data_IF_714280061495
#
_entry.id   IF_714280061495
#
_cell.length_a   1.000
_cell.length_b   1.000
_cell.length_c   1.000
_cell.angle_alpha   90.00
_cell.angle_beta   90.00
_cell.angle_gamma   90.00
#
_symmetry.space_group_name_H-M   'P 1'
#
loop_
_entity.id
_entity.type
_entity.pdbx_description
1 polymer ?
#
# COMPACT_ATOMS: atom_id res chain seq x y z
N UNK A 1 47.92 3.76 -40.55
CA UNK A 1 46.27 2.84 -40.08
C UNK A 1 45.52 3.96 -40.55
N UNK A 2 44.76 3.59 -41.41
CA UNK A 2 43.80 4.46 -41.92
C UNK A 2 42.53 4.22 -40.46
N UNK A 3 41.73 5.97 -40.66
CA UNK A 3 40.41 6.18 -39.64
C UNK A 3 39.65 5.97 -40.62
N UNK A 4 38.76 5.23 -40.15
CA UNK A 4 37.10 4.55 -40.97
C UNK A 4 36.31 5.41 -40.19
N UNK A 5 35.49 6.39 -41.03
CA UNK A 5 34.25 6.90 -40.24
C UNK A 5 32.96 5.77 -40.96
N UNK A 6 31.93 5.61 -40.16
CA UNK A 6 30.92 5.07 -40.81
C UNK A 6 29.72 6.45 -40.80
N UNK A 7 29.28 6.46 -41.78
CA UNK A 7 28.37 7.79 -41.78
C UNK A 7 26.86 7.12 -41.89
N UNK A 8 26.11 7.43 -40.88
CA UNK A 8 24.64 7.29 -40.36
C UNK A 8 23.84 7.73 -42.27
N UNK A 9 23.46 6.42 -42.42
CA UNK A 9 21.99 6.84 -42.77
C UNK A 9 20.92 6.34 -42.23
N UNK A 10 20.02 7.74 -42.27
CA UNK A 10 18.62 7.44 -41.40
C UNK A 10 17.54 6.71 -42.66
N UNK A 11 17.58 5.74 -41.84
CA UNK A 11 16.60 4.37 -42.43
C UNK A 11 15.38 4.52 -41.45
N UNK A 12 14.00 5.15 -41.94
CA UNK A 12 12.81 5.44 -41.08
C UNK A 12 12.92 3.47 -40.77
N UNK A 13 11.92 3.34 -39.77
CA UNK A 13 11.94 2.20 -39.04
C UNK A 13 10.14 1.67 -39.53
N UNK A 14 9.94 1.03 -41.06
CA UNK A 14 8.71 0.72 -41.30
C UNK A 14 8.18 -0.17 -40.29
N UNK A 15 6.91 0.09 -39.81
CA UNK A 15 6.44 -0.05 -38.77
C UNK A 15 6.02 -1.69 -39.59
N UNK A 16 7.08 -2.68 -39.37
CA UNK A 16 6.52 -4.69 -39.59
C UNK A 16 5.64 -4.86 -38.96
N UNK A 17 4.57 -4.89 -39.73
CA UNK A 17 3.21 -5.74 -38.43
C UNK A 17 3.75 -7.30 -39.23
N UNK A 18 4.14 -7.79 -37.99
CA UNK A 18 4.13 -9.20 -37.85
C UNK A 18 3.02 -10.13 -37.69
N UNK A 19 2.61 -10.69 -38.70
CA UNK A 19 1.97 -11.78 -38.95
C UNK A 19 2.33 -12.93 -38.57
N UNK A 20 0.99 -13.64 -37.31
CA UNK A 20 2.05 -14.89 -36.94
C UNK A 20 2.04 -15.77 -37.44
N UNK A 21 3.03 -16.88 -37.69
CA UNK A 21 2.98 -17.89 -38.50
C UNK A 21 2.01 -18.58 -38.38
N UNK A 22 2.27 -19.63 -40.12
CA UNK A 22 0.88 -20.50 -39.73
C UNK A 22 0.49 -21.48 -39.01
N UNK A 23 1.53 -21.69 -38.48
CA UNK A 23 1.95 -22.36 -37.28
C UNK A 23 1.65 -22.06 -36.18
N UNK A 24 1.84 -20.80 -35.67
CA UNK A 24 1.31 -20.22 -34.63
C UNK A 24 -0.30 -20.08 -34.04
N UNK A 25 -0.91 -20.35 -35.74
CA UNK A 25 -2.37 -20.35 -35.22
C UNK A 25 -2.96 -21.10 -35.36
N UNK A 26 -2.13 -22.59 -35.41
CA UNK A 26 -2.78 -24.16 -35.09
C UNK A 26 -3.34 -24.49 -33.83
N UNK A 27 -3.01 -23.67 -32.99
CA UNK A 27 -3.11 -23.74 -31.58
C UNK A 27 -4.13 -22.30 -30.76
N UNK A 28 -5.19 -21.82 -31.41
CA UNK A 28 -5.64 -20.80 -31.57
C UNK A 28 -7.60 -21.02 -31.27
N UNK A 29 -7.97 -21.93 -30.45
CA UNK A 29 -9.27 -22.14 -29.88
C UNK A 29 -10.15 -21.88 -29.63
N UNK A 30 -9.92 -20.48 -29.17
CA UNK A 30 -10.54 -19.12 -28.31
C UNK A 30 -10.64 -17.85 -29.20
N UNK A 31 -11.96 -17.47 -29.49
CA UNK A 31 -11.98 -15.97 -30.28
C UNK A 31 -11.76 -14.72 -29.45
N UNK A 32 -11.00 -14.06 -30.26
CA UNK A 32 -10.56 -12.92 -29.60
C UNK A 32 -11.94 -12.05 -29.73
N UNK A 33 -13.38 -11.91 -29.87
CA UNK A 33 -14.50 -11.34 -29.94
C UNK A 33 -15.52 -12.20 -30.15
N UNK A 34 -16.41 -12.43 -29.64
CA UNK A 34 -17.61 -13.01 -29.92
C UNK A 34 -19.09 -12.32 -30.32
N UNK A 35 -19.65 -12.75 -31.49
CA UNK A 35 -21.01 -11.98 -31.63
C UNK A 35 -22.08 -12.84 -30.93
N UNK A 36 -22.85 -12.09 -30.35
CA UNK A 36 -24.06 -12.70 -29.48
C UNK A 36 -24.91 -12.39 -30.36
N UNK A 37 -26.18 -13.07 -30.52
CA UNK A 37 -27.54 -12.17 -31.64
C UNK A 37 -28.24 -13.15 -30.71
N UNK A 38 -29.62 -12.57 -29.96
CA UNK A 38 -30.97 -13.36 -29.61
C UNK A 38 -31.82 -13.25 -30.62
N UNK A 39 -32.14 -14.73 -30.92
CA UNK A 39 -32.89 -14.56 -31.97
C UNK A 39 -34.92 -14.49 -31.88
N UNK A 40 -35.14 -14.49 -32.57
CA UNK A 40 -36.94 -14.43 -32.24
C UNK A 40 -37.46 -15.11 -31.84
N UNK A 41 -37.23 -16.36 -31.69
CA UNK A 41 -37.38 -17.53 -31.18
C UNK A 41 -36.59 -17.49 -29.64
N UNK A 42 -36.01 -16.85 -29.10
CA UNK A 42 -35.51 -16.36 -27.54
C UNK A 42 -34.33 -17.38 -27.55
N UNK A 43 -33.76 -17.35 -29.02
CA UNK A 43 -32.68 -18.73 -28.63
C UNK A 43 -31.08 -17.39 -28.64
N UNK A 44 -30.21 -18.20 -28.27
CA UNK A 44 -28.83 -17.40 -28.09
C UNK A 44 -28.37 -18.10 -29.31
N UNK A 45 -27.99 -16.63 -30.38
CA UNK A 45 -26.53 -17.52 -30.94
C UNK A 45 -25.54 -16.91 -30.87
N UNK A 46 -24.33 -17.38 -30.59
CA UNK A 46 -22.98 -16.85 -30.58
C UNK A 46 -22.26 -17.54 -31.35
N UNK A 47 -21.43 -16.13 -32.47
CA UNK A 47 -20.42 -16.72 -33.28
C UNK A 47 -19.52 -16.04 -32.96
N UNK A 48 -18.69 -16.31 -33.93
CA UNK A 48 -17.15 -16.02 -33.81
C UNK A 48 -17.38 -14.60 -34.75
N UNK A 49 -17.03 -13.18 -33.78
CA UNK A 49 -16.31 -11.76 -34.72
C UNK A 49 -15.12 -12.00 -35.51
N UNK A 50 -14.94 -11.92 -37.17
CA UNK A 50 -13.86 -11.26 -37.31
C UNK A 50 -14.25 -9.95 -38.07
N UNK A 51 -13.45 -8.95 -37.94
CA UNK A 51 -13.83 -7.34 -38.70
C UNK A 51 -14.50 -7.21 -39.92
N UNK A 52 -15.86 -7.33 -39.97
CA UNK A 52 -16.27 -7.08 -40.90
C UNK A 52 -17.30 -5.76 -40.67
N UNK A 53 -17.68 -4.81 -41.64
CA UNK A 53 -17.91 -3.12 -41.24
C UNK A 53 -19.51 -3.61 -41.97
N UNK A 54 -20.34 -4.35 -42.10
CA UNK A 54 -21.19 -4.93 -42.49
C UNK A 54 -22.01 -5.72 -41.85
N UNK A 55 -23.41 -5.04 -40.04
CA UNK A 55 -24.27 -5.41 -39.85
C UNK A 55 -24.35 -5.28 -38.42
N UNK A 56 -24.14 -3.85 -37.79
CA UNK A 56 -24.72 -3.69 -36.40
C UNK A 56 -26.08 -3.64 -36.51
N UNK A 57 -27.24 -4.23 -36.40
CA UNK A 57 -28.21 -4.64 -36.14
C UNK A 57 -28.55 -4.35 -34.43
N UNK A 58 -29.63 -3.46 -34.28
CA UNK A 58 -30.35 -3.37 -32.78
C UNK A 58 -30.12 -4.22 -31.99
N UNK A 59 -30.54 -6.10 -32.42
CA UNK A 59 -30.35 -7.28 -31.56
C UNK A 59 -28.85 -8.14 -31.36
N UNK A 60 -27.73 -6.83 -32.17
CA UNK A 60 -26.01 -8.02 -32.11
C UNK A 60 -25.56 -6.99 -31.30
N UNK A 61 -25.27 -8.02 -30.03
CA UNK A 61 -24.22 -7.25 -29.16
C UNK A 61 -22.67 -7.95 -29.75
N UNK A 62 -21.40 -7.34 -29.64
CA UNK A 62 -20.32 -7.79 -29.69
C UNK A 62 -19.79 -7.78 -28.69
N UNK A 63 -18.41 -8.98 -27.78
CA UNK A 63 -18.04 -8.91 -26.43
C UNK A 63 -16.59 -9.33 -26.84
N UNK A 64 -15.80 -8.78 -26.21
CA UNK A 64 -14.11 -8.95 -26.49
C UNK A 64 -13.55 -9.77 -25.30
N UNK A 65 -12.91 -10.92 -25.68
CA UNK A 65 -11.94 -11.41 -24.48
C UNK A 65 -11.25 -10.46 -23.85
N UNK A 66 -11.77 -10.45 -22.16
CA UNK A 66 -10.95 -10.01 -21.52
C UNK A 66 -9.79 -10.55 -20.28
N UNK A 67 -10.64 -11.63 -20.18
CA UNK A 67 -9.40 -12.46 -19.13
C UNK A 67 -9.56 -14.38 -19.91
N UNK A 68 -8.87 -14.97 -19.52
CA UNK A 68 -8.86 -16.39 -19.44
C UNK A 68 -7.89 -17.09 -18.29
N UNK A 69 -8.92 -17.89 -17.35
CA UNK A 69 -8.05 -18.37 -16.16
C UNK A 69 -7.88 -19.86 -16.73
N UNK A 70 -6.66 -20.59 -16.18
CA UNK A 70 -6.18 -21.46 -16.38
C UNK A 70 -6.12 -22.63 -15.54
N UNK A 71 -5.77 -24.10 -15.73
CA UNK A 71 -6.03 -24.41 -15.04
C UNK A 71 -4.63 -25.25 -14.23
N UNK A 72 -4.98 -26.22 -13.52
CA UNK A 72 -3.49 -26.54 -11.72
C UNK A 72 -2.44 -26.76 -12.89
N UNK A 73 -2.01 -27.50 -13.65
CA UNK A 73 -0.77 -28.19 -14.79
C UNK A 73 -0.22 -26.84 -14.95
N UNK A 74 -0.63 -25.62 -15.26
CA UNK A 74 -0.15 -24.62 -16.00
C UNK A 74 1.17 -24.05 -14.64
N UNK A 75 0.77 -24.25 -13.50
CA UNK A 75 1.75 -24.03 -12.07
C UNK A 75 2.44 -24.51 -11.96
N UNK A 76 2.23 -25.80 -11.74
CA UNK A 76 3.58 -26.85 -11.36
C UNK A 76 4.79 -27.20 -12.47
N UNK A 77 4.33 -26.61 -13.75
CA UNK A 77 5.41 -26.45 -15.42
C UNK A 77 6.24 -25.12 -14.75
N UNK A 78 6.00 -24.14 -13.94
CA UNK A 78 6.35 -22.89 -14.10
C UNK A 78 7.56 -22.62 -12.60
N UNK A 79 7.77 -23.77 -12.04
CA UNK A 79 8.44 -23.54 -10.47
C UNK A 79 9.66 -23.63 -11.06
N UNK A 80 10.08 -24.40 -12.29
CA UNK A 80 11.76 -24.58 -12.40
C UNK A 80 12.75 -23.61 -13.10
N UNK A 81 12.08 -22.48 -13.62
CA UNK A 81 12.73 -21.16 -13.92
C UNK A 81 12.32 -19.94 -13.39
N UNK A 82 13.09 -19.03 -12.71
CA UNK A 82 12.51 -17.73 -12.51
C UNK A 82 12.89 -16.52 -13.75
N UNK A 83 11.81 -16.63 -14.57
CA UNK A 83 11.16 -15.44 -15.21
C UNK A 83 9.95 -15.36 -15.41
N UNK A 84 9.86 -14.01 -15.62
CA UNK A 84 8.92 -13.11 -15.51
C UNK A 84 6.85 -14.29 -15.42
N UNK A 85 6.15 -13.76 -14.82
CA UNK A 85 5.25 -14.82 -14.39
C UNK A 85 3.95 -13.91 -16.01
N UNK A 86 4.11 -15.14 -16.62
CA UNK A 86 3.01 -15.00 -17.87
C UNK A 86 1.43 -14.92 -17.64
N UNK A 87 0.62 -14.18 -16.66
CA UNK A 87 -0.51 -13.78 -16.15
C UNK A 87 -1.12 -13.83 -17.40
N UNK A 88 -1.93 -14.65 -18.33
CA UNK A 88 -2.83 -14.45 -19.18
C UNK A 88 -3.82 -13.92 -19.34
N UNK A 89 -4.08 -12.06 -19.87
CA UNK A 89 -5.28 -11.47 -19.02
C UNK A 89 -6.43 -12.31 -17.88
N UNK A 90 -6.09 -11.64 -16.80
CA UNK A 90 -6.73 -10.79 -15.79
C UNK A 90 -6.67 -9.43 -15.66
N UNK A 91 -7.31 -8.36 -17.02
CA UNK A 91 -6.84 -7.20 -16.65
C UNK A 91 -7.32 -6.41 -15.60
N UNK A 92 -7.84 -6.97 -14.68
CA UNK A 92 -8.54 -6.91 -13.52
C UNK A 92 -7.34 -6.61 -12.44
N UNK A 93 -5.99 -7.43 -12.75
CA UNK A 93 -5.09 -7.37 -11.74
C UNK A 93 -4.02 -6.17 -12.19
N UNK A 94 -4.25 -5.29 -12.44
CA UNK A 94 -2.84 -4.09 -12.92
C UNK A 94 -1.84 -4.65 -13.52
N UNK A 95 -1.21 -5.59 -13.86
CA UNK A 95 0.12 -5.79 -14.40
C UNK A 95 0.10 -5.19 -15.69
N UNK A 96 0.91 -4.35 -16.26
CA UNK A 96 1.39 -4.27 -17.61
C UNK A 96 2.37 -4.44 -18.39
N UNK A 97 1.26 -5.91 -18.78
CA UNK A 97 2.30 -6.68 -19.82
C UNK A 97 1.33 -6.64 -20.79
N UNK A 98 1.17 -6.08 -21.90
CA UNK A 98 0.58 -5.91 -23.22
C UNK A 98 1.48 -7.40 -23.60
N UNK A 99 0.75 -8.81 -23.85
CA UNK A 99 1.16 -9.85 -24.41
C UNK A 99 0.84 -9.44 -25.31
N UNK A 100 1.55 -10.08 -26.85
CA UNK A 100 1.33 -10.20 -28.01
C UNK A 100 -0.17 -10.84 -28.21
N UNK A 101 -0.97 -9.66 -28.42
CA UNK A 101 -2.60 -10.50 -28.78
C UNK A 101 -2.70 -11.94 -28.93
N UNK A 102 -1.73 -12.34 -29.97
CA UNK A 102 -2.08 -13.54 -30.38
C UNK A 102 -1.69 -14.85 -29.13
N UNK A 103 -0.77 -14.66 -27.69
CA UNK A 103 -0.10 -15.31 -26.93
C UNK A 103 -1.60 -15.59 -25.68
N UNK A 104 -2.22 -14.85 -25.62
CA UNK A 104 -3.50 -15.08 -24.75
C UNK A 104 -4.29 -15.84 -25.53
N UNK A 105 -4.82 -16.16 -26.35
CA UNK A 105 -5.54 -16.93 -27.02
C UNK A 105 -5.44 -18.37 -27.69
N UNK A 106 -3.74 -18.61 -27.40
CA UNK A 106 -2.85 -19.55 -27.72
C UNK A 106 -2.74 -20.70 -26.50
N UNK A 107 -3.71 -21.96 -26.85
CA UNK A 107 -3.67 -23.07 -25.89
C UNK A 107 -3.28 -24.06 -26.37
N UNK A 108 -2.29 -24.67 -25.28
CA UNK A 108 -1.79 -26.19 -25.71
C UNK A 108 -2.27 -27.02 -24.21
N UNK A 109 -3.65 -27.64 -25.13
CA UNK A 109 -4.31 -28.64 -23.82
C UNK A 109 -3.58 -29.26 -23.37
N UNK A 110 -2.05 -29.96 -23.63
CA UNK A 110 -1.37 -30.39 -22.15
C UNK A 110 -0.95 -30.04 -21.48
N UNK A 111 -0.82 -28.60 -21.43
CA UNK A 111 -0.68 -27.88 -20.04
C UNK A 111 -1.25 -26.29 -20.05
N UNK A 112 -1.81 -26.03 -20.59
CA UNK A 112 -2.50 -24.94 -20.49
C UNK A 112 -3.71 -24.99 -20.97
N UNK A 113 -4.83 -25.53 -19.79
CA UNK A 113 -6.40 -25.95 -20.31
C UNK A 113 -7.29 -24.73 -19.57
N UNK A 114 -7.93 -24.11 -20.64
CA UNK A 114 -8.96 -23.28 -20.08
C UNK A 114 -9.81 -23.65 -19.42
N UNK A 115 -10.06 -22.50 -17.97
CA UNK A 115 -11.19 -23.37 -17.20
C UNK A 115 -12.47 -21.85 -17.14
N UNK A 116 -11.81 -20.47 -17.04
CA UNK A 116 -12.79 -19.63 -17.71
C UNK A 116 -12.80 -18.81 -18.43
N UNK A 117 -13.68 -18.13 -19.30
CA UNK A 117 -13.19 -17.19 -20.24
C UNK A 117 -14.06 -16.43 -20.04
N UNK A 118 -14.05 -14.71 -19.85
CA UNK A 118 -14.80 -14.10 -19.87
C UNK A 118 -14.64 -12.57 -21.25
N UNK A 119 -15.56 -12.62 -21.53
CA UNK A 119 -16.28 -11.51 -22.58
C UNK A 119 -17.04 -10.39 -21.94
N UNK A 120 -16.60 -9.52 -22.57
CA UNK A 120 -17.18 -8.13 -22.17
C UNK A 120 -17.48 -7.17 -23.49
N UNK A 121 -18.82 -6.73 -23.73
CA UNK A 121 -19.24 -5.55 -24.63
C UNK A 121 -19.04 -3.95 -24.40
N UNK A 122 -17.69 -3.80 -25.05
CA UNK A 122 -16.51 -2.51 -24.75
C UNK A 122 -15.98 -2.53 -23.50
N UNK A 123 -15.09 -1.62 -23.09
CA UNK A 123 -14.43 -1.22 -21.71
C UNK A 123 -15.51 -0.43 -20.95
N UNK A 124 -15.95 -1.24 -20.06
CA UNK A 124 -16.64 0.07 -19.08
C UNK A 124 -16.20 1.11 -18.60
N UNK A 125 -16.79 2.13 -18.61
CA UNK A 125 -16.06 3.89 -18.38
C UNK A 125 -16.35 3.46 -16.17
N UNK A 126 -15.17 2.92 -16.06
CA UNK A 126 -15.10 2.24 -14.52
C UNK A 126 -14.95 3.84 -13.96
N UNK A 127 -16.43 3.91 -13.17
CA UNK A 127 -16.52 5.21 -12.64
C UNK A 127 -16.20 4.87 -11.38
N UNK A 128 -15.46 5.64 -10.27
CA UNK A 128 -14.85 5.29 -9.23
C UNK A 128 -16.06 6.04 -8.10
N UNK A 129 -16.47 4.56 -7.40
CA UNK A 129 -18.05 4.78 -6.46
C UNK A 129 -17.53 5.43 -5.39
N UNK A 130 -16.10 5.57 -5.07
CA UNK A 130 -15.85 6.54 -3.27
C UNK A 130 -16.02 7.37 -3.35
N UNK A 131 -17.29 8.28 -2.78
CA UNK A 131 -17.51 9.30 -2.39
C UNK A 131 -17.34 10.14 -1.67
N UNK A 132 -16.85 11.32 -0.94
CA UNK A 132 -16.58 12.50 -0.08
C UNK A 132 -17.37 11.78 0.95
N UNK A 133 -18.29 11.85 0.84
CA UNK A 133 -19.04 10.91 2.28
C UNK A 133 -18.90 10.12 3.21
N UNK A 134 -17.33 9.24 2.11
CA UNK A 134 -16.72 8.34 3.52
C UNK A 134 -16.05 8.89 4.55
N UNK A 135 -15.65 10.10 4.61
CA UNK A 135 -14.80 10.84 5.26
C UNK A 135 -15.93 12.10 6.19
N UNK A 136 -17.15 11.62 6.56
CA UNK A 136 -17.91 12.64 7.20
C UNK A 136 -18.05 11.47 8.44
N UNK A 137 -18.28 12.07 9.82
CA UNK A 137 -18.99 11.52 10.89
C UNK A 137 -19.80 10.29 11.10
N UNK A 138 -18.66 8.82 11.14
CA UNK A 138 -19.13 7.32 11.34
C UNK A 138 -19.28 7.30 12.89
N UNK A 139 -20.50 6.31 12.66
CA UNK A 139 -20.70 6.25 14.09
C UNK A 139 -19.63 4.75 14.66
N UNK A 140 -19.21 4.76 15.98
CA UNK A 140 -18.45 3.38 16.48
C UNK A 140 -19.20 2.58 16.61
N UNK A 141 -18.47 1.17 16.47
CA UNK A 141 -18.99 -0.01 16.21
C UNK A 141 -19.04 -0.40 17.96
N UNK A 142 -18.31 0.45 18.42
CA UNK A 142 -17.91 -0.09 20.22
C UNK A 142 -19.70 0.14 20.97
N UNK A 143 -20.03 -1.05 21.17
CA UNK A 143 -21.72 -0.81 21.93
C UNK A 143 -21.41 0.20 23.18
N UNK A 144 -20.41 0.40 23.94
CA UNK A 144 -20.18 0.69 25.52
C UNK A 144 -20.29 2.66 25.23
N UNK A 145 -21.15 3.36 24.22
CA UNK A 145 -20.89 4.60 23.87
C UNK A 145 -21.50 5.55 25.27
N UNK A 146 -21.42 5.11 26.30
CA UNK A 146 -22.36 6.46 27.27
C UNK A 146 -20.94 8.01 27.36
N UNK A 147 -19.81 7.38 27.06
CA UNK A 147 -18.40 8.37 26.70
C UNK A 147 -17.87 8.00 25.77
N UNK A 148 -17.86 7.94 24.54
CA UNK A 148 -16.52 7.72 23.90
C UNK A 148 -15.93 9.25 23.60
N UNK A 149 -14.68 9.70 24.33
CA UNK A 149 -13.64 10.53 24.53
C UNK A 149 -13.14 10.22 22.72
N UNK A 150 -13.87 11.29 21.90
CA UNK A 150 -13.23 11.04 19.99
C UNK A 150 -12.09 12.16 20.44
N UNK A 151 -11.23 11.39 20.44
CA UNK A 151 -10.06 11.66 19.50
C UNK A 151 -9.41 12.81 19.06
N UNK A 152 -10.32 12.86 17.85
CA UNK A 152 -10.18 13.54 16.78
C UNK A 152 -11.71 14.20 16.11
N UNK A 153 -11.18 15.35 15.22
CA UNK A 153 -12.73 16.02 15.02
C UNK A 153 -12.64 16.03 13.89
N UNK A 154 -14.07 15.13 13.31
CA UNK A 154 -14.44 15.54 11.68
C UNK A 154 -14.41 15.99 10.74
N UNK A 155 -14.64 15.81 9.82
CA UNK A 155 -14.30 17.14 8.33
C UNK A 155 -15.24 17.82 8.31
N UNK A 156 -15.79 18.76 8.58
CA UNK A 156 -16.64 19.97 7.84
C UNK A 156 -16.33 19.39 6.22
N UNK A 157 -17.95 19.58 5.20
CA UNK A 157 -17.64 19.87 3.88
C UNK A 157 -16.94 20.88 3.40
N UNK A 158 -16.90 22.09 3.89
CA UNK A 158 -15.63 23.17 3.90
C UNK A 158 -14.06 23.00 3.82
N UNK A 159 -13.94 21.89 4.76
CA UNK A 159 -12.75 21.78 4.81
C UNK A 159 -12.49 20.00 4.17
N UNK A 160 -13.17 19.52 3.32
CA UNK A 160 -12.28 18.49 2.85
C UNK A 160 -11.01 18.45 2.00
N UNK A 161 -10.23 17.31 1.97
CA UNK A 161 -9.00 17.37 1.29
C UNK A 161 -9.33 17.59 -0.13
N UNK A 162 -8.37 18.40 -0.48
CA UNK A 162 -8.05 19.01 -2.27
C UNK A 162 -6.81 18.44 -2.67
N UNK A 163 -6.62 18.50 -4.06
CA UNK A 163 -5.47 17.76 -4.75
C UNK A 163 -4.11 18.85 -4.36
N UNK A 164 -3.24 18.38 -3.77
CA UNK A 164 -1.70 18.72 -3.55
C UNK A 164 -2.15 18.91 -1.89
N UNK A 165 -3.42 19.32 -1.00
CA UNK A 165 -3.27 19.17 0.25
C UNK A 165 -1.75 17.79 1.01
N UNK A 166 -1.49 18.24 2.31
CA UNK A 166 -0.86 18.01 3.13
C UNK A 166 -1.84 16.74 4.36
N UNK A 167 -1.35 15.58 4.64
CA UNK A 167 -2.10 14.73 5.39
C UNK A 167 -0.94 13.72 6.29
N UNK A 168 -0.78 14.46 7.57
CA UNK A 168 -0.10 13.94 8.15
C UNK A 168 -0.84 11.90 8.60
N UNK A 169 0.16 11.19 8.44
CA UNK A 169 -0.47 9.69 8.84
C UNK A 169 0.49 8.83 9.37
N UNK A 170 -0.05 8.01 10.48
CA UNK A 170 0.52 7.00 11.00
C UNK A 170 -0.01 6.01 11.09
N UNK A 171 -0.09 4.65 11.17
CA UNK A 171 -0.65 3.33 10.98
C UNK A 171 0.11 2.50 12.36
N UNK A 172 -0.77 2.11 13.16
CA UNK A 172 0.06 0.64 14.70
C UNK A 172 -0.60 -0.73 13.78
N UNK A 173 0.14 -1.27 14.37
CA UNK A 173 0.30 -2.81 14.23
C UNK A 173 0.24 -3.79 15.45
N UNK A 174 -0.33 -5.15 14.93
CA UNK A 174 -0.86 -6.38 16.01
C UNK A 174 0.00 -7.47 15.36
N UNK A 175 0.35 -8.16 15.72
CA UNK A 175 1.12 -9.92 15.53
C UNK A 175 -0.57 -10.78 15.74
N UNK A 176 -1.13 -10.87 14.41
CA UNK A 176 -1.81 -12.34 14.84
C UNK A 176 -0.85 -13.73 14.55
N UNK A 177 0.33 -13.86 14.37
CA UNK A 177 0.78 -15.31 14.04
C UNK A 177 2.61 -15.04 14.29
N UNK A 178 3.15 -15.26 15.14
CA UNK A 178 4.37 -15.53 14.79
C UNK A 178 5.45 -16.28 14.01
N UNK A 179 6.35 -15.34 13.54
CA UNK A 179 7.44 -16.85 12.81
C UNK A 179 7.77 -17.79 12.99
N UNK A 180 7.51 -18.92 12.86
CA UNK A 180 7.46 -20.15 12.83
C UNK A 180 8.83 -20.56 11.73
N UNK A 181 9.73 -20.86 12.37
CA UNK A 181 11.29 -21.45 11.82
C UNK A 181 11.90 -22.78 12.00
N UNK A 182 12.22 -23.86 11.23
CA UNK A 182 12.68 -24.79 11.52
C UNK A 182 14.27 -24.42 11.28
N UNK A 183 15.32 -25.06 12.13
CA UNK A 183 16.73 -24.60 11.99
C UNK A 183 17.30 -26.52 11.56
N UNK A 184 17.35 -26.36 9.86
CA UNK A 184 18.34 -27.60 9.78
C UNK A 184 19.42 -27.93 10.50
N UNK A 185 19.81 -28.72 9.85
CA UNK A 185 20.97 -29.84 10.76
C UNK A 185 22.49 -28.90 10.45
N UNK A 186 22.10 -28.23 9.48
CA UNK A 186 23.51 -27.44 8.56
C UNK A 186 23.55 -26.24 9.19
N UNK A 187 22.55 -25.98 9.85
CA UNK A 187 22.31 -24.68 10.82
C UNK A 187 21.36 -23.13 9.37
N UNK A 188 20.76 -23.37 8.66
CA UNK A 188 20.06 -23.05 7.74
C UNK A 188 18.67 -22.52 8.39
N UNK A 189 18.56 -21.73 8.93
CA UNK A 189 16.77 -21.03 9.17
C UNK A 189 15.91 -21.15 7.95
N UNK A 190 15.17 -21.67 7.74
CA UNK A 190 13.71 -21.86 6.62
C UNK A 190 12.42 -21.81 7.49
N UNK A 191 11.94 -20.38 7.29
CA UNK A 191 10.71 -20.17 8.01
C UNK A 191 9.84 -20.93 7.19
N UNK A 192 8.84 -21.93 7.99
CA UNK A 192 7.85 -22.67 7.87
C UNK A 192 6.40 -21.77 7.83
N UNK A 193 6.61 -20.47 8.49
CA UNK A 193 5.36 -19.58 8.40
C UNK A 193 6.03 -18.37 8.78
N UNK A 194 5.82 -17.58 7.71
CA UNK A 194 6.03 -16.05 8.03
C UNK A 194 5.00 -15.81 9.39
N UNK A 195 5.44 -14.32 9.78
CA UNK A 195 4.72 -13.51 10.59
C UNK A 195 4.15 -12.60 10.06
N UNK A 196 2.63 -12.91 10.58
CA UNK A 196 1.19 -11.95 10.30
C UNK A 196 0.76 -10.67 11.14
N UNK A 197 1.09 -9.32 10.26
CA UNK A 197 0.93 -8.53 11.26
C UNK A 197 -0.79 -8.23 10.74
N UNK A 198 -1.65 -7.64 11.79
CA UNK A 198 -2.47 -7.03 11.37
C UNK A 198 -2.58 -5.51 11.99
N UNK A 199 -3.75 -4.18 10.66
CA UNK A 199 -3.40 -2.90 11.18
C UNK A 199 -4.66 -2.90 12.22
N UNK A 200 -3.92 -2.08 13.08
CA UNK A 200 -4.95 -2.35 14.79
C UNK A 200 -5.32 -0.43 14.85
N UNK A 201 -4.47 0.52 14.49
CA UNK A 201 -5.18 1.72 14.36
C UNK A 201 -4.80 2.34 13.39
N UNK A 202 -5.25 3.86 12.60
CA UNK A 202 -4.91 4.72 12.36
C UNK A 202 -4.89 5.62 12.13
N UNK A 203 -4.41 6.74 11.75
CA UNK A 203 -4.37 8.18 12.44
C UNK A 203 -4.06 8.80 11.04
N UNK A 204 -4.91 10.01 10.88
CA UNK A 204 -4.73 10.84 10.19
C UNK A 204 -4.90 12.43 10.57
N UNK A 205 -3.90 13.52 10.18
CA UNK A 205 -4.10 14.79 11.08
C UNK A 205 -3.91 15.24 9.80
N UNK A 206 -4.53 16.95 9.93
CA UNK A 206 -4.80 18.07 9.31
C UNK A 206 -3.29 18.42 8.94
N UNK A 207 -2.67 18.52 7.41
CA UNK A 207 -1.55 18.45 7.59
C UNK A 207 -1.58 20.57 6.94
N UNK A 208 -2.80 21.55 6.81
CA UNK A 208 -2.70 22.49 6.91
C UNK A 208 -3.92 23.31 7.67
N UNK A 209 -4.27 24.57 7.39
CA UNK A 209 -5.40 25.32 8.25
C UNK A 209 -5.37 25.65 9.59
N UNK A 210 -6.58 26.55 9.66
CA UNK A 210 -6.59 26.52 11.43
C UNK A 210 -6.38 25.27 12.45
N UNK A 211 -6.98 24.12 12.03
CA UNK A 211 -6.93 23.03 13.02
C UNK A 211 -5.72 22.46 12.72
N UNK A 212 -4.44 23.05 11.48
CA UNK A 212 -3.11 22.10 11.71
C UNK A 212 -2.52 20.80 12.82
N UNK A 213 -2.16 19.54 12.62
CA UNK A 213 -2.21 18.79 13.35
C UNK A 213 -2.96 18.13 14.50
N UNK A 214 -4.34 18.66 13.98
CA UNK A 214 -5.79 18.11 14.74
C UNK A 214 -6.05 17.13 13.80
N UNK A 215 -6.55 15.40 14.27
CA UNK A 215 -6.57 14.41 14.00
C UNK A 215 -8.23 14.55 13.25
N UNK A 216 -8.38 14.35 12.12
CA UNK A 216 -9.47 13.68 11.52
C UNK A 216 -10.17 12.62 11.09
N UNK A 217 -8.83 11.70 11.27
CA UNK A 217 -9.44 10.15 11.60
C UNK A 217 -8.31 9.51 12.23
N UNK A 218 -9.38 8.80 13.69
CA UNK A 218 -8.40 8.23 14.47
C UNK A 218 -9.04 6.47 14.72
N UNK A 219 -9.52 6.19 13.71
CA UNK A 219 -9.75 4.87 13.55
C UNK A 219 -8.71 3.65 14.10
N UNK A 220 -9.98 3.28 15.33
CA UNK A 220 -9.40 1.30 15.77
C UNK A 220 -10.33 0.46 14.65
N UNK A 221 -9.22 -0.70 14.86
CA UNK A 221 -9.72 -1.55 13.31
C UNK A 221 -10.15 -2.81 14.22
N UNK A 222 -11.74 -2.98 14.22
CA UNK A 222 -12.39 -4.36 15.37
C UNK A 222 -11.33 -5.17 14.20
N UNK A 223 -11.07 -6.40 14.66
CA UNK A 223 -10.90 -7.55 14.47
C UNK A 223 -11.19 -8.61 15.37
N UNK A 224 -11.81 -9.92 14.85
CA UNK A 224 -12.77 -10.68 15.49
C UNK A 224 -11.27 -12.26 15.83
N UNK A 225 -10.11 -11.99 14.96
CA UNK A 225 -9.30 -13.24 14.81
C UNK A 225 -8.27 -12.85 16.33
N UNK A 226 -7.64 -13.65 16.76
CA UNK A 226 -7.00 -13.65 18.07
C UNK A 226 -5.82 -13.19 17.76
N UNK A 227 -5.26 -11.90 18.25
CA UNK A 227 -4.06 -11.08 18.43
C UNK A 227 -3.08 -12.17 19.43
N UNK A 228 -2.15 -12.30 18.76
CA UNK A 228 -1.07 -13.22 19.75
C UNK A 228 -0.29 -12.17 20.48
N UNK A 229 0.23 -10.63 19.82
CA UNK A 229 0.94 -9.82 20.53
C UNK A 229 0.50 -8.71 20.28
N UNK A 230 0.18 -8.07 21.08
CA UNK A 230 -0.32 -6.33 21.07
C UNK A 230 0.60 -5.12 20.83
N UNK A 231 2.22 -5.81 21.13
CA UNK A 231 3.27 -4.84 20.70
C UNK A 231 3.31 -3.70 21.37
N UNK A 232 2.44 -3.07 22.31
CA UNK A 232 1.77 -2.40 23.44
C UNK A 232 2.42 -1.45 23.62
N UNK A 233 3.98 -1.69 23.57
CA UNK A 233 5.27 -0.73 24.02
C UNK A 233 5.38 0.16 22.02
N UNK A 234 4.79 -0.40 21.70
CA UNK A 234 5.47 0.13 20.10
C UNK A 234 4.56 0.49 19.57
N UNK A 235 3.13 -0.04 20.14
CA UNK A 235 1.87 0.72 19.19
C UNK A 235 0.82 1.05 20.14
N UNK A 236 1.34 0.92 21.48
CA UNK A 236 0.29 1.96 22.18
C UNK A 236 -1.53 1.47 22.27
N UNK A 237 -1.47 -0.15 21.68
CA UNK A 237 -2.56 -0.76 21.53
C UNK A 237 -3.00 -1.93 22.95
N UNK A 238 -4.10 -1.63 23.52
CA UNK A 238 -4.36 -2.73 24.72
C UNK A 238 -5.05 -3.78 24.85
N UNK A 239 -5.44 -5.25 25.39
CA UNK A 239 -6.27 -5.95 25.12
C UNK A 239 -8.02 -5.32 25.65
N UNK A 240 -8.24 -5.28 24.64
CA UNK A 240 -10.00 -4.93 24.58
C UNK A 240 -10.11 -3.68 23.73
N UNK A 241 -9.13 -3.19 23.22
CA UNK A 241 -8.92 -1.86 22.28
C UNK A 241 -9.78 -2.52 21.22
N UNK A 242 -10.00 -3.42 20.81
CA UNK A 242 -9.98 -4.16 19.10
C UNK A 242 -11.20 -4.85 19.13
N UNK A 243 -12.07 -5.07 20.41
CA UNK A 243 -13.67 -5.58 20.73
C UNK A 243 -14.49 -4.70 20.77
N UNK A 244 -15.18 -4.79 19.58
CA UNK A 244 -16.43 -4.05 19.77
C UNK A 244 -17.79 -4.14 21.05
N UNK A 245 -17.68 -5.20 21.63
CA UNK A 245 -18.13 -4.71 22.84
C UNK A 245 -17.24 -4.54 24.05
N UNK A 246 -16.52 -4.51 24.60
CA UNK A 246 -16.20 -4.04 25.59
C UNK A 246 -14.92 -2.59 25.10
N UNK A 247 -14.66 -2.40 24.32
CA UNK A 247 -13.93 -1.00 23.56
C UNK A 247 -14.10 0.13 23.91
N UNK A 248 -13.70 0.86 24.38
CA UNK A 248 -13.74 2.28 24.68
C UNK A 248 -13.33 3.13 23.93
N UNK A 249 -12.65 2.95 22.47
CA UNK A 249 -12.18 3.74 21.35
C UNK A 249 -13.11 4.10 20.49
N UNK A 250 -13.05 4.54 19.40
CA UNK A 250 -13.38 4.90 18.39
C UNK A 250 -13.59 3.67 17.17
N UNK A 251 -14.09 2.58 17.07
CA UNK A 251 -14.03 1.31 16.74
C UNK A 251 -14.63 1.40 15.50
N UNK A 252 -13.95 0.83 14.02
CA UNK A 252 -14.29 0.59 13.08
C UNK A 252 -14.04 -0.48 12.23
N UNK A 253 -14.54 -1.32 10.59
CA UNK A 253 -13.99 -1.68 9.88
C UNK A 253 -13.09 -1.52 8.76
N UNK A 254 -12.08 -2.44 9.04
CA UNK A 254 -10.96 -2.66 8.12
C UNK A 254 -11.23 -1.63 6.52
N UNK A 255 -12.44 -2.50 5.89
CA UNK A 255 -13.26 -1.47 4.72
C UNK A 255 -13.19 -0.79 4.82
N UNK A 256 -14.22 0.11 5.91
CA UNK A 256 -14.18 1.98 6.07
C UNK A 256 -12.96 2.35 6.05
N UNK A 257 -12.00 2.21 6.94
CA UNK A 257 -10.90 2.81 6.73
C UNK A 257 -10.32 2.76 5.41
N UNK A 258 -10.21 1.67 4.90
CA UNK A 258 -9.49 1.64 3.59
C UNK A 258 -9.96 2.55 2.81
N UNK A 259 -11.23 2.32 2.78
CA UNK A 259 -12.22 3.32 1.72
C UNK A 259 -11.93 4.84 1.99
N UNK A 260 -11.75 5.18 3.09
CA UNK A 260 -11.20 6.53 3.72
C UNK A 260 -9.54 7.05 3.37
N UNK A 261 -8.75 6.17 3.12
CA UNK A 261 -7.63 6.68 2.51
C UNK A 261 -7.73 6.02 1.42
N UNK A 262 -8.31 5.55 0.81
CA UNK A 262 -8.27 5.02 -0.69
C UNK A 262 -9.01 6.65 -1.31
N UNK A 263 -10.11 7.11 -0.64
CA UNK A 263 -10.42 8.60 -0.97
C UNK A 263 -9.29 9.72 -1.03
N UNK A 264 -8.77 9.66 0.13
CA UNK A 264 -7.70 10.84 0.54
C UNK A 264 -6.31 10.36 -1.01
N UNK A 265 -5.97 9.02 -1.19
CA UNK A 265 -5.08 9.17 -2.55
C UNK A 265 -5.78 9.86 -3.78
N UNK A 266 -7.46 8.69 -4.13
CA UNK A 266 -7.54 9.76 -5.02
C UNK A 266 -7.82 11.10 -5.70
N UNK A 267 -7.80 11.84 -4.27
CA UNK A 267 -8.20 13.07 -4.35
C UNK A 267 -6.58 13.74 -4.87
N UNK A 268 -5.72 13.07 -4.00
CA UNK A 268 -4.39 13.35 -4.40
C UNK A 268 -3.90 13.21 -5.86
N UNK A 269 -4.69 12.31 -6.45
CA UNK A 269 -4.16 12.00 -7.94
C UNK A 269 -4.48 12.53 -9.26
N UNK A 270 -5.98 13.39 -8.56
CA UNK A 270 -7.00 13.81 -9.76
C UNK A 270 -5.94 14.79 -10.43
N UNK A 271 -4.65 15.23 -10.00
CA UNK A 271 -4.00 16.42 -10.93
C UNK A 271 -3.22 15.77 -12.37
N UNK A 272 -3.89 14.48 -13.02
CA UNK A 272 -4.17 14.35 -14.18
C UNK A 272 -3.88 13.14 -14.87
N UNK A 273 -3.29 12.45 -14.07
CA UNK A 273 -2.90 10.63 -14.43
C UNK A 273 -3.84 9.89 -14.10
N UNK A 274 -4.57 9.13 -15.31
CA UNK A 274 -5.75 8.56 -15.07
C UNK A 274 -5.05 7.25 -14.50
N UNK A 275 -5.49 7.05 -12.85
CA UNK A 275 -5.47 5.99 -12.10
C UNK A 275 -5.78 4.63 -13.07
N UNK A 276 -4.20 3.97 -13.92
CA UNK A 276 -4.32 3.15 -14.48
C UNK A 276 -4.35 1.76 -13.03
N UNK A 277 -5.21 1.33 -12.63
CA UNK A 277 -5.10 0.01 -12.17
C UNK A 277 -4.35 -0.32 -10.66
N UNK A 278 -3.02 0.04 -10.83
CA UNK A 278 -2.80 -0.41 -9.51
C UNK A 278 -3.52 0.42 -8.21
N UNK A 279 -3.72 -0.70 -7.14
CA UNK A 279 -4.06 -0.17 -5.82
C UNK A 279 -2.92 0.74 -5.08
N UNK A 280 -1.92 0.75 -5.44
CA UNK A 280 -0.44 1.14 -4.91
C UNK A 280 -0.59 2.48 -4.45
N UNK A 281 -0.29 3.37 -3.79
CA UNK A 281 -0.07 4.90 -3.43
C UNK A 281 1.28 5.17 -4.40
N UNK A 282 1.18 5.72 -5.39
CA UNK A 282 1.78 6.11 -6.16
C UNK A 282 3.12 7.14 -5.44
N UNK A 283 4.53 6.89 -5.99
CA UNK A 283 5.66 7.23 -4.93
C UNK A 283 5.60 8.67 -4.85
N UNK A 284 5.30 9.39 -5.57
CA UNK A 284 5.38 10.99 -5.72
C UNK A 284 4.38 11.72 -4.55
N UNK A 285 2.97 10.83 -4.18
CA UNK A 285 2.34 11.01 -3.38
C UNK A 285 3.01 11.02 -1.71
N UNK A 286 4.07 9.87 -1.58
CA UNK A 286 3.95 9.65 -0.04
C UNK A 286 5.38 9.97 -0.34
N UNK A 287 5.73 10.99 1.45
CA UNK A 287 6.44 11.65 1.70
C UNK A 287 6.73 10.71 2.89
N UNK A 288 8.01 9.83 3.11
CA UNK A 288 8.43 9.40 4.20
C UNK A 288 9.26 10.70 4.89
N UNK A 289 9.36 10.89 5.93
CA UNK A 289 10.32 12.11 6.65
C UNK A 289 11.91 10.83 7.14
N UNK A 290 11.35 9.53 7.16
CA UNK A 290 12.69 8.97 7.59
C UNK A 290 13.66 8.70 5.78
N UNK A 291 13.44 8.85 4.99
CA UNK A 291 14.31 9.15 4.02
C UNK A 291 14.31 10.37 3.79
N UNK A 292 13.99 11.70 4.22
CA UNK A 292 14.16 12.83 3.90
C UNK A 292 15.25 13.30 4.83
N UNK A 293 16.06 12.32 6.00
CA UNK A 293 16.63 12.62 6.78
C UNK A 293 18.22 11.84 6.80
N UNK A 294 17.97 10.87 5.87
CA UNK A 294 18.90 9.75 5.50
C UNK A 294 19.78 10.32 4.23
N UNK A 295 21.18 9.55 5.11
CA UNK A 295 21.90 9.52 4.49
C UNK A 295 22.20 8.52 3.31
N UNK A 296 22.46 8.45 2.44
CA UNK A 296 22.45 6.77 1.29
C UNK A 296 23.80 5.84 1.61
N UNK A 297 23.58 4.86 2.17
CA UNK A 297 24.24 3.43 2.86
C UNK A 297 25.06 3.94 3.97
N UNK A 298 23.87 4.69 5.29
CA UNK A 298 23.64 4.91 6.78
C UNK A 298 22.77 4.47 6.89
N UNK A 299 22.53 4.58 8.29
CA UNK A 299 21.33 3.95 9.30
C UNK A 299 20.54 4.45 9.09
N UNK A 300 19.16 3.82 9.22
CA UNK A 300 17.72 4.81 9.32
C UNK A 300 17.85 5.52 10.80
N UNK A 301 17.33 6.42 10.62
CA UNK A 301 16.89 6.95 12.08
C UNK A 301 15.68 7.33 12.57
N UNK A 302 15.65 6.76 13.91
CA UNK A 302 14.07 6.74 14.38
C UNK A 302 13.04 8.01 14.52
N UNK A 303 11.52 7.90 14.35
CA UNK A 303 11.13 9.46 14.77
C UNK A 303 11.77 10.44 16.03
N UNK A 304 11.12 8.88 17.34
CA UNK A 304 12.21 9.80 18.40
C UNK A 304 13.07 10.11 18.51
N UNK A 305 14.30 9.36 17.43
CA UNK A 305 15.48 10.50 17.89
C UNK A 305 15.31 11.79 16.64
N UNK A 306 14.58 11.89 15.72
CA UNK A 306 14.36 12.70 14.86
C UNK A 306 13.89 13.99 15.47
N UNK A 307 13.05 13.61 16.08
CA UNK A 307 12.27 14.59 17.04
C UNK A 307 12.80 15.16 18.15
N UNK A 308 13.79 14.68 18.76
CA UNK A 308 14.40 15.01 20.11
C UNK A 308 15.43 15.81 19.47
N UNK A 309 16.40 15.89 18.26
CA UNK A 309 17.38 16.49 17.73
C UNK A 309 16.75 17.74 16.82
N UNK A 310 16.11 17.60 16.24
CA UNK A 310 15.63 18.79 15.38
C UNK A 310 14.03 19.84 16.21
N UNK A 311 13.68 18.99 16.94
CA UNK A 311 12.13 19.78 17.03
C UNK A 311 12.35 19.84 18.99
N UNK A 312 13.53 19.59 19.80
CA UNK A 312 13.74 18.96 20.91
C UNK A 312 12.39 18.78 21.50
N UNK A 313 11.74 18.13 20.95
CA UNK A 313 10.37 17.36 21.92
C UNK A 313 10.94 15.79 21.91
N UNK A 314 10.33 14.99 22.83
CA UNK A 314 10.41 13.98 23.44
C UNK A 314 9.16 12.82 23.39
N UNK A 315 9.09 12.19 22.85
CA UNK A 315 7.85 11.60 21.79
C UNK A 315 8.60 9.93 22.78
N UNK A 316 6.83 9.11 22.39
CA UNK A 316 7.37 7.88 22.68
C UNK A 316 7.83 7.53 24.15
N UNK A 317 7.25 8.00 24.80
CA UNK A 317 7.62 8.06 26.64
C UNK A 317 7.46 6.51 26.92
N UNK A 318 6.51 6.04 27.20
CA UNK A 318 5.91 4.67 27.89
C UNK A 318 5.54 3.65 26.85
N UNK A 319 4.72 4.40 25.98
CA UNK A 319 3.98 3.64 25.17
C UNK A 319 3.56 4.84 23.74
N UNK A 320 3.79 4.45 22.30
CA UNK A 320 3.42 4.62 21.31
C UNK A 320 1.85 5.06 21.15
N UNK A 321 1.86 6.79 20.95
CA UNK A 321 0.83 7.14 20.48
C UNK A 321 1.01 7.85 19.09
N UNK A 322 0.02 6.99 18.08
CA UNK A 322 -0.21 7.19 16.53
C UNK A 322 -0.35 8.87 16.47
N UNK A 323 -1.18 9.14 17.15
CA UNK A 323 -1.33 11.12 17.26
C UNK A 323 -0.48 12.00 17.12
N UNK A 324 0.46 11.66 18.30
CA UNK A 324 2.07 12.06 18.51
C UNK A 324 2.54 11.92 17.35
N UNK A 325 3.21 10.74 17.03
CA UNK A 325 3.81 10.33 15.62
C UNK A 325 3.37 11.23 14.64
N UNK A 326 2.18 11.02 13.88
CA UNK A 326 1.50 11.57 12.96
C UNK A 326 1.76 13.07 13.52
N UNK A 327 1.61 13.53 14.18
CA UNK A 327 2.01 15.36 14.19
C UNK A 327 3.16 15.21 14.17
N UNK A 328 4.09 14.68 14.55
CA UNK A 328 5.68 14.78 14.34
C UNK A 328 6.01 14.56 13.57
N UNK A 329 5.58 13.82 12.51
CA UNK A 329 5.98 13.57 11.38
C UNK A 329 5.57 14.83 10.29
N UNK A 330 4.51 15.08 11.02
CA UNK A 330 4.24 16.74 9.41
C UNK A 330 5.37 17.61 10.34
N UNK A 331 5.77 18.14 11.39
CA UNK A 331 6.33 19.10 11.72
C UNK A 331 7.67 18.76 11.39
N UNK A 332 8.56 17.28 11.83
CA UNK A 332 9.63 17.22 10.65
C UNK A 332 9.80 17.16 9.58
N UNK A 333 8.56 17.46 8.50
CA UNK A 333 8.56 17.63 7.00
C UNK A 333 8.30 19.06 6.86
N UNK A 334 7.79 19.85 7.72
CA UNK A 334 7.39 21.28 8.10
C UNK A 334 9.32 21.79 7.78
N UNK A 335 10.23 21.11 8.53
CA UNK A 335 11.49 21.53 9.32
C UNK A 335 12.09 20.65 8.50
N UNK A 336 12.05 19.97 7.36
CA UNK A 336 12.57 20.06 6.52
C UNK A 336 12.93 20.98 5.10
N UNK A 337 11.38 21.44 4.52
CA UNK A 337 11.37 22.45 3.91
C UNK A 337 12.01 23.64 4.50
N UNK A 338 11.98 24.12 5.42
CA UNK A 338 13.28 25.07 6.30
C UNK A 338 14.22 24.93 5.88
N UNK A 339 14.78 23.94 6.04
CA UNK A 339 16.40 23.48 5.96
C UNK A 339 16.55 23.13 4.46
N UNK A 340 15.91 23.09 3.59
CA UNK A 340 15.48 22.68 2.26
C UNK A 340 14.27 23.84 1.15
N UNK A 341 15.22 24.60 1.34
CA UNK A 341 14.05 25.39 0.28
C UNK A 341 13.54 25.04 -0.83
N UNK A 342 12.70 24.45 -1.65
CA UNK A 342 11.94 23.80 -2.95
C UNK A 342 12.80 22.40 -2.61
N UNK A 343 13.12 21.23 -2.15
CA UNK A 343 13.74 20.22 -2.15
C UNK A 343 14.64 20.10 -2.82
N UNK A 344 15.64 21.58 -2.80
CA UNK A 344 16.74 21.01 -2.97
C UNK A 344 18.02 20.58 -2.17
N UNK A 345 18.99 20.16 -2.25
CA UNK A 345 20.18 19.39 -0.79
C UNK A 345 21.08 20.48 -0.93
N UNK A 346 20.84 21.91 -0.36
CA UNK A 346 21.64 23.09 -0.01
C UNK A 346 22.71 21.60 0.40
N UNK A 347 24.18 22.71 0.25
CA UNK A 347 25.48 22.09 1.47
C UNK A 347 25.30 22.30 2.89
N UNK A 348 24.19 23.19 2.84
CA UNK A 348 24.04 23.47 4.51
C UNK A 348 22.96 22.31 5.25
N UNK A 349 22.26 22.01 4.11
CA UNK A 349 21.39 20.65 4.48
C UNK A 349 22.30 19.45 5.25
N UNK A 350 23.19 19.02 3.90
CA UNK A 350 24.17 17.93 4.13
C UNK A 350 24.90 18.15 5.22
N UNK A 351 25.22 19.66 5.94
CA UNK A 351 26.19 19.54 6.50
C UNK A 351 25.07 19.61 8.05
N UNK A 352 24.23 20.21 8.22
CA UNK A 352 23.03 19.46 9.19
C UNK A 352 23.23 17.91 9.43
N UNK A 353 23.01 16.94 8.35
CA UNK A 353 23.02 15.71 8.44
C UNK A 353 23.90 14.90 8.85
N UNK A 354 25.37 15.29 8.38
CA UNK A 354 26.32 14.90 8.93
C UNK A 354 26.51 15.41 10.28
N UNK A 355 25.96 16.47 11.13
CA UNK A 355 26.32 16.98 12.60
C UNK A 355 25.26 16.28 13.05
N UNK A 356 24.03 15.19 12.64
CA UNK A 356 23.07 14.60 13.05
C UNK A 356 23.65 13.38 13.58
N UNK A 357 24.25 12.53 12.08
CA UNK A 357 24.89 11.59 12.65
C UNK A 357 26.14 11.19 13.12
N UNK A 358 26.86 12.43 13.17
CA UNK A 358 27.95 12.18 14.52
C UNK A 358 27.30 12.28 16.14
N UNK A 359 26.41 13.38 15.99
CA UNK A 359 25.48 13.62 17.57
C UNK A 359 25.22 12.06 17.84
N UNK A 360 24.07 11.46 16.85
CA UNK A 360 23.55 10.22 16.66
C UNK A 360 24.89 8.78 16.79
N UNK A 361 25.85 8.93 16.54
CA UNK A 361 27.43 8.25 17.01
C UNK A 361 27.94 8.27 18.41
N UNK A 362 27.53 9.35 18.68
CA UNK A 362 27.95 9.63 20.06
C UNK A 362 27.21 9.00 21.07
N UNK A 363 26.26 9.31 21.62
CA UNK A 363 24.49 8.78 22.05
C UNK A 363 24.36 7.52 21.79
N UNK A 364 25.15 7.07 20.89
CA UNK A 364 24.33 5.36 20.37
C UNK A 364 22.71 5.51 20.19
N UNK A 365 22.84 6.45 19.80
CA UNK A 365 21.25 6.86 19.04
C UNK A 365 20.47 6.81 19.77
N UNK A 366 20.69 6.54 20.70
CA UNK A 366 19.18 7.29 22.16
C UNK A 366 19.57 8.36 22.53
N UNK A 367 18.07 8.59 22.77
CA UNK A 367 17.65 9.94 23.72
C UNK A 367 18.09 10.04 25.15
N UNK A 368 18.76 11.22 25.48
CA UNK A 368 19.01 11.92 26.62
C UNK A 368 17.92 11.15 27.92
N UNK A 369 17.89 10.73 28.64
CA UNK A 369 16.88 11.21 29.90
C UNK A 369 17.30 12.08 30.50
N UNK A 370 15.87 13.05 31.00
CA UNK A 370 16.54 14.13 32.07
C UNK A 370 16.98 13.57 32.94
N UNK A 371 17.94 14.04 33.49
CA UNK A 371 19.04 14.09 34.77
C UNK A 371 17.78 13.44 36.15
N UNK A 372 17.16 12.16 36.18
CA UNK A 372 16.89 12.33 37.34
C UNK A 372 17.48 12.56 38.62
N UNK A 373 17.01 13.88 39.61
CA UNK A 373 17.42 14.45 40.56
C UNK A 373 17.70 12.83 41.39
N UNK A 374 19.45 12.96 41.64
CA UNK A 374 19.30 12.04 42.51
C UNK A 374 19.00 11.87 44.04
N UNK A 375 18.18 11.51 43.99
CA UNK A 375 16.96 11.02 45.48
C UNK A 375 17.84 10.04 46.13
N UNK A 376 18.04 10.69 47.34
CA UNK A 376 19.01 9.30 47.90
C UNK A 376 18.83 8.09 48.51
N UNK A 377 19.89 7.13 47.80
CA UNK A 377 19.39 5.73 48.11
C UNK A 377 18.80 5.61 49.54
N UNK A 378 17.78 5.41 50.12
CA UNK A 378 17.29 4.61 50.97
C UNK A 378 17.82 2.91 51.13
N UNK A 379 18.69 2.47 51.53
CA UNK A 379 19.00 1.46 51.37
C UNK A 379 18.00 0.35 52.41
N UNK A 380 17.04 -0.30 51.81
CA UNK A 380 16.52 -1.57 52.38
C UNK A 380 17.36 -2.63 52.47
N UNK A 381 18.14 -2.55 53.25
CA UNK A 381 18.54 -3.84 53.99
C UNK A 381 17.13 -4.92 54.22
N UNK A 382 16.91 -6.15 53.62
CA UNK A 382 16.51 -7.00 53.83
C UNK A 382 17.00 -8.03 54.76
N UNK A 383 16.89 -8.16 56.06
CA UNK A 383 17.85 -9.63 56.72
C UNK A 383 17.49 -10.87 56.03
N UNK A 384 18.53 -12.16 56.09
CA UNK A 384 18.21 -13.16 55.62
C UNK A 384 17.30 -14.26 56.60
N UNK A 385 16.14 -14.73 56.17
CA UNK A 385 15.43 -15.56 56.91
C UNK A 385 15.98 -16.47 57.07
N UNK A 386 16.73 -16.68 58.62
CA UNK A 386 16.98 -18.14 59.25
C UNK A 386 15.78 -19.36 59.12
N UNK A 387 16.27 -20.52 58.81
CA UNK A 387 15.14 -21.72 58.47
C UNK A 387 14.77 -22.25 60.13
N UNK A 388 14.05 -23.03 59.93
CA UNK A 388 13.11 -23.61 60.91
C UNK A 388 12.39 -24.70 60.44
#
# INVERSE_FOLDING_TARGET
MKRGGFDMEDGEPEAGHSYPSVEELKNIWIPHAIKMRLSKSKELDVSNWSESPHGRSDSVYIYDLMATVVGETYHQRKEVRPCRTHRAGLRALGVPSRPLQCEAVQFDMSWKVPAILYYCPEEPQLKNPIEASVLLAEASLARKQRKCHATFIPLMLSEMPQAGDLVGLDAEFVTLNEEEAELRSDGTKSTIKPSQMSVARITCVRGQGPNEGVPFIDDYISTQEQVVDYLTQYSGIKPGDLDAKISSKHLTTLKSTYLKLRFLIDVASNSGSRLQKDFRVPKDQVIDTVYLFHIPRKRMISLRFLAWYFLDLKIQGETHDSIEDARTALQLYRKFLELSPQGAEPEEFRKVLKGLYEKGRKLDWKVPEPDSQSSPKHGAVFPPVLAL
#
